data_IF_095976979765
#
_entry.id   IF_095976979765
#
_cell.length_a   1.000
_cell.length_b   1.000
_cell.length_c   1.000
_cell.angle_alpha   90.00
_cell.angle_beta   90.00
_cell.angle_gamma   90.00
#
_symmetry.space_group_name_H-M   'P 1'
#
loop_
_entity.id
_entity.type
_entity.pdbx_description
1 polymer ?
#
# COMPACT_ATOMS: atom_id res chain seq x y z
N UNK A 1 45.98 15.18 -22.28
CA UNK A 1 45.37 15.54 -21.54
C UNK A 1 44.45 17.08 -21.53
N UNK A 2 43.70 17.49 -21.77
CA UNK A 2 42.69 18.46 -21.93
C UNK A 2 43.21 19.98 -21.06
N UNK A 3 43.88 20.89 -21.75
CA UNK A 3 44.62 21.47 -20.89
C UNK A 3 43.60 22.38 -20.36
N UNK A 4 42.31 22.67 -20.35
CA UNK A 4 41.00 23.25 -19.56
C UNK A 4 40.26 22.41 -18.46
N UNK A 5 41.26 20.86 -18.76
CA UNK A 5 40.35 19.92 -17.47
C UNK A 5 41.83 20.23 -16.50
N UNK A 6 42.87 20.51 -16.45
CA UNK A 6 43.88 20.94 -15.81
C UNK A 6 43.75 22.38 -14.88
N UNK A 7 43.92 23.00 -15.91
CA UNK A 7 43.14 24.59 -15.35
C UNK A 7 41.84 24.37 -14.02
N UNK A 8 41.12 23.86 -14.79
CA UNK A 8 39.79 23.60 -14.02
C UNK A 8 40.50 22.67 -12.56
N UNK A 9 40.97 22.22 -12.37
CA UNK A 9 41.14 21.05 -11.17
C UNK A 9 42.03 21.88 -10.60
N UNK A 10 42.91 22.60 -11.18
CA UNK A 10 43.88 23.75 -10.38
C UNK A 10 42.66 24.41 -9.45
N UNK A 11 41.91 25.01 -10.45
CA UNK A 11 40.55 26.28 -9.76
C UNK A 11 40.23 25.32 -8.33
N UNK A 12 40.20 24.26 -8.51
CA UNK A 12 38.93 23.02 -7.58
C UNK A 12 39.88 23.08 -6.19
N UNK A 13 41.60 23.26 -6.37
CA UNK A 13 42.24 23.33 -5.59
C UNK A 13 42.97 24.72 -4.94
N UNK A 14 42.17 25.50 -5.67
CA UNK A 14 42.94 26.89 -5.04
C UNK A 14 41.88 27.67 -4.41
N UNK A 15 40.64 27.20 -4.59
CA UNK A 15 39.47 27.40 -3.67
C UNK A 15 38.91 26.54 -2.98
N UNK A 16 39.76 25.89 -2.01
CA UNK A 16 39.14 24.90 -1.05
C UNK A 16 37.93 24.99 -0.44
N UNK A 17 37.70 26.19 0.22
CA UNK A 17 36.83 26.57 1.18
C UNK A 17 35.53 26.85 0.24
N UNK A 18 35.38 27.47 -0.56
CA UNK A 18 34.70 27.80 -1.82
C UNK A 18 33.85 26.39 -2.62
N UNK A 19 34.77 25.20 -3.01
CA UNK A 19 34.34 24.66 -3.48
C UNK A 19 34.06 23.35 -2.25
N UNK A 20 34.24 23.07 -1.14
CA UNK A 20 33.91 22.07 -0.02
C UNK A 20 32.38 22.79 0.07
N UNK A 21 31.88 24.08 0.22
CA UNK A 21 30.75 24.33 0.19
C UNK A 21 29.83 24.21 -0.67
N UNK A 22 30.07 23.99 -1.82
CA UNK A 22 29.31 24.42 -3.27
C UNK A 22 29.08 22.26 -2.88
N UNK A 23 30.49 21.84 -2.49
CA UNK A 23 30.03 20.21 -2.73
C UNK A 23 29.39 19.47 -1.44
N UNK A 24 29.37 19.96 -0.32
CA UNK A 24 28.55 20.04 0.80
C UNK A 24 26.49 20.71 1.00
N UNK A 25 27.12 21.65 -0.56
CA UNK A 25 25.20 21.75 -1.06
C UNK A 25 24.82 20.58 -1.40
N UNK A 26 25.44 20.05 -3.32
CA UNK A 26 25.22 19.12 -3.69
C UNK A 26 25.40 17.78 -3.24
N UNK A 27 25.92 17.46 -2.04
CA UNK A 27 26.01 16.58 -1.13
C UNK A 27 24.64 15.90 0.14
N UNK A 28 24.26 17.27 0.62
CA UNK A 28 23.12 17.53 1.12
C UNK A 28 21.95 17.00 0.45
N UNK A 29 21.61 18.24 -0.89
CA UNK A 29 20.53 17.91 -1.61
C UNK A 29 20.69 16.17 -1.98
N UNK A 30 21.62 15.86 -2.82
CA UNK A 30 21.38 14.34 -3.08
C UNK A 30 21.30 13.34 -2.21
N UNK A 31 22.05 13.24 -0.52
CA UNK A 31 21.33 12.72 0.10
C UNK A 31 19.69 12.47 0.82
N UNK A 32 19.45 13.95 0.26
CA UNK A 32 17.79 13.87 1.33
C UNK A 32 17.04 13.60 -0.31
N UNK A 33 17.62 13.29 -1.20
CA UNK A 33 16.75 13.27 -2.53
C UNK A 33 16.45 11.38 -2.19
N UNK A 34 17.52 10.90 -2.18
CA UNK A 34 17.78 9.47 -1.92
C UNK A 34 17.06 9.04 -0.53
N UNK A 35 17.45 9.36 0.24
CA UNK A 35 16.62 9.53 1.66
C UNK A 35 15.09 9.25 1.71
N UNK A 36 14.49 10.47 0.83
CA UNK A 36 13.34 10.75 0.99
C UNK A 36 12.46 9.73 -0.41
N UNK A 37 13.26 8.84 -1.33
CA UNK A 37 12.66 8.33 -2.45
C UNK A 37 13.15 6.60 -1.71
N UNK A 38 13.91 6.63 -0.95
CA UNK A 38 13.77 4.97 -0.10
C UNK A 38 12.51 5.03 0.85
N UNK A 39 12.47 6.19 1.89
CA UNK A 39 11.71 6.28 2.34
C UNK A 39 10.01 5.99 1.48
N UNK A 40 9.82 6.68 0.70
CA UNK A 40 8.66 6.42 -0.51
C UNK A 40 8.44 4.86 -0.79
N UNK A 41 9.47 3.91 -1.41
CA UNK A 41 9.74 2.90 -1.78
C UNK A 41 9.50 1.70 -0.46
N UNK A 42 9.92 2.30 1.00
CA UNK A 42 9.80 1.55 2.24
C UNK A 42 8.19 1.47 2.70
N UNK A 43 7.81 2.83 2.76
CA UNK A 43 6.06 2.70 3.20
C UNK A 43 5.60 1.94 1.89
N UNK A 44 5.53 1.72 1.01
CA UNK A 44 4.65 1.46 -0.65
C UNK A 44 4.79 -0.03 -0.15
N UNK A 45 6.02 -0.42 0.09
CA UNK A 45 5.88 -1.87 0.06
C UNK A 45 5.56 -2.46 1.30
N UNK A 46 5.58 -1.50 2.97
CA UNK A 46 4.75 -1.73 4.08
C UNK A 46 3.56 -1.69 3.85
N UNK A 47 2.91 -0.70 3.16
CA UNK A 47 1.20 -0.45 2.97
C UNK A 47 1.01 -1.84 2.37
N UNK A 48 1.23 -1.91 1.02
CA UNK A 48 1.22 -3.40 0.43
C UNK A 48 0.87 -4.32 1.29
N UNK A 49 2.25 -4.53 1.81
CA UNK A 49 2.32 -6.09 2.90
C UNK A 49 0.58 -5.93 3.96
N UNK A 50 0.85 -4.86 4.19
CA UNK A 50 -0.47 -4.95 5.64
C UNK A 50 -1.69 -4.60 5.15
N UNK A 51 -1.95 -4.42 3.75
CA UNK A 51 -3.20 -4.59 2.89
C UNK A 51 -3.59 -5.73 2.74
N UNK A 52 -2.54 -6.69 1.90
CA UNK A 52 -2.60 -8.15 1.76
C UNK A 52 -2.52 -8.83 2.58
N UNK A 53 -2.35 -8.73 4.02
CA UNK A 53 -2.87 -9.37 5.39
C UNK A 53 -4.16 -9.45 5.78
N UNK A 54 -4.97 -8.87 5.55
CA UNK A 54 -6.38 -8.76 5.48
C UNK A 54 -7.22 -8.29 4.71
N UNK A 55 -7.06 -8.38 2.85
CA UNK A 55 -7.90 -8.55 2.11
C UNK A 55 -6.65 -9.33 0.78
N UNK A 56 -7.90 -9.67 0.30
CA UNK A 56 -7.63 -9.97 -1.39
C UNK A 56 -7.40 -9.57 -2.08
N UNK A 57 -6.96 -9.84 -3.49
CA UNK A 57 -6.24 -9.36 -4.54
C UNK A 57 -7.29 -8.75 -5.23
N UNK A 58 -8.22 -9.40 -5.35
CA UNK A 58 -9.93 -9.26 -5.63
C UNK A 58 -11.20 -9.61 -4.77
N UNK A 59 -12.22 -8.85 -4.68
CA UNK A 59 -13.71 -9.78 -4.15
C UNK A 59 -14.54 -9.47 -4.86
N UNK A 60 -14.84 -10.67 -5.05
CA UNK A 60 -16.44 -10.69 -5.75
C UNK A 60 -17.47 -11.02 -4.99
N UNK A 61 -18.32 -10.33 -5.33
CA UNK A 61 -19.83 -10.03 -4.05
C UNK A 61 -21.14 -9.22 -4.70
N UNK A 62 -22.10 -9.67 -4.54
CA UNK A 62 -23.21 -9.05 -4.99
C UNK A 62 -23.29 -7.33 -4.19
N UNK A 63 -23.19 -6.64 -5.79
CA UNK A 63 -23.46 -5.51 -5.06
C UNK A 63 -24.85 -4.61 -5.01
N UNK A 64 -25.14 -3.34 -4.34
CA UNK A 64 -26.90 -3.09 -3.81
C UNK A 64 -27.29 -2.81 -4.79
N UNK A 65 -28.39 -2.93 -5.68
CA UNK A 65 -29.23 -2.78 -6.55
C UNK A 65 -30.02 -1.62 -6.45
N UNK A 66 -29.10 -0.81 -7.25
CA UNK A 66 -30.08 0.90 -7.56
C UNK A 66 -31.13 0.75 -8.46
N UNK A 67 -32.62 1.38 -7.58
CA UNK A 67 -33.84 0.90 -8.79
C UNK A 67 -33.61 2.00 -9.75
N UNK A 68 -33.74 1.00 -10.82
CA UNK A 68 -33.63 1.97 -12.49
C UNK A 68 -35.29 2.10 -12.84
N UNK A 69 -35.08 3.27 -13.69
CA UNK A 69 -36.22 3.60 -14.10
C UNK A 69 -36.75 2.85 -15.06
N UNK A 70 -38.34 2.02 -14.59
CA UNK A 70 -38.42 0.59 -15.24
C UNK A 70 -39.44 1.02 -16.75
N UNK A 71 -39.55 2.36 -16.96
CA UNK A 71 -40.20 2.94 -18.43
C UNK A 71 -38.98 3.54 -19.51
N UNK A 72 -38.25 3.21 -19.94
CA UNK A 72 -37.86 4.21 -21.05
C UNK A 72 -38.06 5.06 -22.30
N UNK A 73 -39.39 5.75 -21.89
CA UNK A 73 -39.56 6.47 -23.42
C UNK A 73 -38.62 7.56 -23.77
N UNK A 74 -38.18 7.31 -25.25
CA UNK A 74 -37.36 7.95 -25.65
C UNK A 74 -37.25 9.31 -25.98
N UNK A 75 -39.07 9.80 -24.95
CA UNK A 75 -39.49 11.34 -25.70
C UNK A 75 -38.99 12.38 -24.40
N UNK A 76 -38.86 11.67 -23.35
CA UNK A 76 -38.79 12.43 -22.14
C UNK A 76 -37.18 11.64 -21.05
N UNK A 77 -36.83 12.28 -20.56
CA UNK A 77 -35.56 12.30 -19.77
C UNK A 77 -35.98 12.28 -18.12
N UNK A 78 -35.84 11.19 -17.84
CA UNK A 78 -36.88 10.87 -16.07
C UNK A 78 -35.70 11.16 -15.45
N UNK A 79 -35.09 11.96 -14.58
CA UNK A 79 -34.39 12.28 -13.41
C UNK A 79 -34.52 11.43 -12.24
N UNK A 80 -33.79 10.73 -11.83
CA UNK A 80 -34.27 9.84 -10.68
C UNK A 80 -33.14 10.64 -9.71
N UNK A 81 -33.78 11.90 -8.80
CA UNK A 81 -33.16 12.73 -7.72
C UNK A 81 -32.63 11.98 -6.50
N UNK A 82 -33.58 10.48 -6.23
CA UNK A 82 -32.99 9.87 -4.96
C UNK A 82 -33.28 8.29 -5.21
N UNK A 83 -32.35 7.55 -5.75
CA UNK A 83 -32.67 6.13 -6.00
C UNK A 83 -32.88 5.76 -5.30
N UNK A 84 -33.99 4.62 -4.75
CA UNK A 84 -33.93 3.87 -3.39
C UNK A 84 -32.93 2.68 -3.88
N UNK A 85 -31.75 3.12 -2.58
CA UNK A 85 -31.23 1.30 -2.27
C UNK A 85 -32.32 0.36 -1.75
N UNK A 86 -32.55 -0.66 -2.72
CA UNK A 86 -32.96 -1.81 -2.49
C UNK A 86 -31.81 -3.02 -1.69
N UNK A 87 -32.12 -3.19 -0.56
CA UNK A 87 -31.04 -3.74 0.38
C UNK A 87 -31.84 -5.02 -0.42
N UNK A 88 -30.60 -5.61 -1.08
CA UNK A 88 -30.53 -7.11 -1.63
C UNK A 88 -29.62 -7.97 -0.60
N UNK A 89 -30.70 -9.08 -1.16
CA UNK A 89 -29.62 -10.25 -0.30
C UNK A 89 -28.45 -10.38 -0.77
N UNK A 90 -27.66 -10.09 0.20
CA UNK A 90 -26.24 -9.80 -0.31
C UNK A 90 -25.33 -11.57 -0.33
N UNK A 91 -26.33 -12.19 -1.19
CA UNK A 91 -25.48 -13.81 -1.04
C UNK A 91 -25.63 -13.86 -2.88
N UNK A 92 -24.63 -15.04 -2.77
CA UNK A 92 -23.99 -15.25 -3.90
C UNK A 92 -24.82 -16.96 -4.66
N UNK A 93 -25.68 -16.75 -5.91
CA UNK A 93 -26.60 -17.82 -6.06
C UNK A 93 -25.25 -19.20 -6.47
N UNK A 94 -25.68 -19.73 -6.24
CA UNK A 94 -25.27 -20.90 -6.78
C UNK A 94 -23.52 -21.12 -6.76
N UNK A 95 -22.93 -20.32 -5.91
CA UNK A 95 -21.86 -20.06 -5.59
C UNK A 95 -20.48 -21.08 -5.84
N UNK A 96 -20.86 -22.72 -6.07
CA UNK A 96 -19.93 -23.59 -6.62
C UNK A 96 -19.46 -23.42 -8.20
N UNK A 97 -20.82 -23.22 -8.90
CA UNK A 97 -20.64 -22.63 -9.96
C UNK A 97 -19.57 -21.15 -10.62
N UNK A 98 -19.52 -20.46 -9.73
CA UNK A 98 -18.89 -19.18 -9.73
C UNK A 98 -17.38 -19.43 -9.53
N UNK A 99 -17.32 -20.41 -8.03
CA UNK A 99 -15.52 -20.31 -7.94
C UNK A 99 -15.61 -21.08 -9.05
N UNK A 100 -16.23 -22.07 -9.44
CA UNK A 100 -15.56 -23.18 -10.40
C UNK A 100 -15.00 -22.27 -11.98
N UNK A 101 -15.56 -21.16 -11.96
CA UNK A 101 -15.52 -20.29 -13.42
C UNK A 101 -14.38 -19.47 -13.16
N UNK A 102 -14.52 -18.49 -11.94
CA UNK A 102 -13.40 -17.84 -11.56
C UNK A 102 -12.17 -18.61 -11.27
N UNK A 103 -11.65 -20.29 -11.03
CA UNK A 103 -10.57 -20.59 -10.96
C UNK A 103 -10.15 -21.55 -12.26
N UNK A 104 -11.57 -21.24 -13.41
CA UNK A 104 -10.62 -21.69 -14.74
C UNK A 104 -9.73 -20.64 -15.28
N UNK A 105 -9.26 -19.43 -14.37
CA UNK A 105 -8.86 -17.88 -15.21
C UNK A 105 -7.24 -18.48 -14.59
N UNK A 106 -6.37 -18.62 -15.86
CA UNK A 106 -4.65 -19.08 -15.59
C UNK A 106 -4.52 -18.19 -14.82
N UNK A 107 -4.45 -16.89 -14.47
CA UNK A 107 -4.00 -15.34 -13.91
C UNK A 107 -4.78 -15.62 -12.05
N UNK A 108 -5.31 -16.79 -11.57
CA UNK A 108 -6.23 -16.55 -10.66
C UNK A 108 -5.35 -17.79 -10.18
N UNK A 109 -5.22 -17.97 -8.60
CA UNK A 109 -4.12 -18.91 -7.84
C UNK A 109 -4.80 -19.44 -6.82
N UNK A 110 -5.82 -18.69 -6.17
CA UNK A 110 -6.22 -18.82 -5.27
C UNK A 110 -8.04 -18.55 -5.40
N UNK A 111 -9.34 -18.91 -4.88
CA UNK A 111 -10.51 -18.22 -4.46
C UNK A 111 -10.97 -19.26 -4.01
N UNK A 112 -11.54 -18.58 -2.68
CA UNK A 112 -11.87 -19.11 -1.54
C UNK A 112 -13.18 -18.37 -1.23
N UNK A 113 -14.39 -19.14 -0.85
CA UNK A 113 -15.90 -18.38 -0.20
C UNK A 113 -16.10 -17.84 0.73
N UNK A 114 -16.39 -16.90 1.12
CA UNK A 114 -16.52 -16.25 2.98
C UNK A 114 -17.36 -15.78 3.03
N UNK A 115 -17.98 -15.47 4.37
CA UNK A 115 -18.85 -14.72 4.61
C UNK A 115 -18.73 -13.79 5.75
N UNK A 116 -18.85 -12.54 5.72
CA UNK A 116 -18.73 -11.64 6.66
C UNK A 116 -20.01 -10.97 7.13
N UNK A 117 -19.67 -10.84 9.01
CA UNK A 117 -20.85 -10.89 9.64
C UNK A 117 -20.45 -9.84 10.66
N UNK A 118 -21.11 -8.93 10.77
CA UNK A 118 -21.24 -8.03 12.00
C UNK A 118 -21.89 -9.03 13.16
N UNK A 119 -20.87 -8.76 14.00
CA UNK A 119 -21.60 -9.47 15.42
C UNK A 119 -20.62 -8.62 16.68
N UNK A 120 -21.21 -8.85 17.69
CA UNK A 120 -21.25 -8.09 18.91
C UNK A 120 -20.34 -9.49 19.20
N UNK A 121 -18.94 -9.38 20.21
CA UNK A 121 -18.15 -9.76 21.29
C UNK A 121 -18.87 -9.22 22.47
N UNK A 122 -19.28 -10.56 23.22
CA UNK A 122 -19.68 -10.46 24.89
C UNK A 122 -18.53 -11.45 25.56
N UNK A 123 -18.28 -10.72 26.67
CA UNK A 123 -17.74 -11.35 27.58
C UNK A 123 -17.53 -10.60 29.01
N UNK A 124 -18.66 -11.72 29.94
CA UNK A 124 -19.24 -10.84 31.51
C UNK A 124 -19.68 -9.11 31.02
N UNK A 125 -19.17 -8.17 31.44
CA UNK A 125 -20.06 -6.69 31.04
C UNK A 125 -19.60 -6.27 29.99
N UNK A 126 -18.08 -6.79 29.52
CA UNK A 126 -17.57 -6.19 28.14
C UNK A 126 -18.21 -6.26 27.19
N UNK A 127 -18.36 -5.69 26.03
CA UNK A 127 -19.15 -6.10 24.50
C UNK A 127 -18.33 -5.00 23.57
N UNK A 128 -17.92 -5.60 22.46
CA UNK A 128 -17.81 -4.76 21.21
C UNK A 128 -17.54 -5.48 20.00
N UNK A 129 -18.16 -4.23 18.92
CA UNK A 129 -18.79 -4.54 17.71
C UNK A 129 -17.56 -4.81 17.14
N UNK A 130 -17.80 -5.64 15.99
CA UNK A 130 -16.73 -6.48 15.27
C UNK A 130 -17.15 -7.48 14.15
N UNK A 131 -16.54 -7.80 13.44
CA UNK A 131 -16.91 -8.76 12.27
C UNK A 131 -16.40 -10.05 12.39
N UNK A 132 -16.80 -10.66 12.36
CA UNK A 132 -17.04 -12.58 11.96
C UNK A 132 -16.67 -12.69 10.91
N UNK A 133 -15.49 -13.35 10.51
CA UNK A 133 -15.52 -13.65 8.98
C UNK A 133 -15.59 -15.05 9.21
N UNK A 134 -16.30 -15.93 8.25
CA UNK A 134 -16.63 -17.65 7.97
C UNK A 134 -15.63 -17.93 6.90
N UNK A 135 -14.59 -18.79 7.03
CA UNK A 135 -13.88 -19.07 5.94
C UNK A 135 -13.60 -20.57 6.35
N UNK A 136 -13.03 -20.88 5.04
CA UNK A 136 -12.58 -22.88 4.99
C UNK A 136 -11.42 -22.45 5.70
N UNK A 137 -10.35 -23.06 6.66
CA UNK A 137 -9.31 -22.42 7.25
C UNK A 137 -8.17 -22.86 6.46
N UNK A 138 -8.27 -23.98 5.23
CA UNK A 138 -6.89 -23.95 4.40
C UNK A 138 -6.62 -23.41 3.23
N UNK A 139 -8.23 -22.88 2.88
CA UNK A 139 -7.94 -22.00 1.44
C UNK A 139 -7.58 -20.62 2.29
N UNK A 140 -8.04 -20.14 3.34
CA UNK A 140 -7.75 -18.69 3.99
C UNK A 140 -6.56 -18.87 4.67
N UNK A 141 -5.94 -19.63 5.18
CA UNK A 141 -3.99 -19.42 4.97
C UNK A 141 -3.35 -19.60 4.08
N UNK A 142 -3.63 -20.23 2.58
CA UNK A 142 -3.21 -20.24 1.64
C UNK A 142 -3.38 -18.72 0.83
N UNK A 143 -4.34 -17.93 1.49
CA UNK A 143 -4.93 -16.61 0.32
C UNK A 143 -3.90 -16.00 1.40
N UNK A 144 -4.15 -16.05 2.85
CA UNK A 144 -3.55 -14.64 3.42
C UNK A 144 -2.24 -15.13 4.30
N UNK A 145 -2.00 -15.73 4.38
CA UNK A 145 -0.87 -16.58 5.35
C UNK A 145 -1.49 -16.55 6.90
N UNK A 146 -2.39 -16.75 7.39
CA UNK A 146 -2.64 -16.23 8.48
C UNK A 146 -2.00 -16.87 9.99
N UNK A 147 -1.29 -17.92 9.46
CA UNK A 147 -0.22 -18.80 10.53
C UNK A 147 0.79 -17.81 10.79
N UNK A 148 1.44 -17.11 9.54
CA UNK A 148 2.53 -16.65 9.68
C UNK A 148 2.10 -15.35 10.93
N UNK A 149 1.26 -14.83 11.45
CA UNK A 149 0.98 -13.74 12.23
C UNK A 149 0.19 -13.89 13.67
N UNK A 150 0.14 -15.23 13.90
CA UNK A 150 -0.57 -15.82 14.61
C UNK A 150 0.69 -15.74 16.25
N UNK A 151 -0.37 -15.18 17.33
CA UNK A 151 0.86 -14.59 18.36
C UNK A 151 0.38 -15.81 19.38
N UNK A 152 -0.19 -16.10 19.77
CA UNK A 152 -0.23 -17.40 19.93
C UNK A 152 -1.31 -18.88 20.08
N UNK A 153 -1.80 -19.47 20.61
CA UNK A 153 -2.52 -20.74 20.00
C UNK A 153 -2.55 -21.47 18.75
N UNK A 154 -3.14 -21.73 17.79
CA UNK A 154 -2.78 -22.81 16.47
C UNK A 154 -4.09 -22.76 16.07
N UNK A 155 -3.78 -22.18 14.42
CA UNK A 155 -5.12 -21.72 13.30
C UNK A 155 -5.54 -23.09 13.38
N UNK A 156 -4.80 -24.28 12.98
CA UNK A 156 -5.40 -25.85 12.47
C UNK A 156 -5.95 -25.92 13.37
N UNK A 157 -6.66 -25.45 14.73
CA UNK A 157 -7.44 -25.98 15.31
C UNK A 157 -8.98 -25.65 15.09
N UNK A 158 -8.83 -25.07 14.10
CA UNK A 158 -10.55 -24.62 13.62
C UNK A 158 -10.93 -25.51 12.79
N UNK A 159 -9.86 -26.22 12.02
CA UNK A 159 -10.25 -27.47 11.42
C UNK A 159 -11.82 -28.30 11.98
N UNK A 160 -10.63 -28.69 13.40
CA UNK A 160 -10.82 -29.88 14.18
C UNK A 160 -12.25 -29.58 15.28
N UNK A 161 -12.03 -28.23 14.89
CA UNK A 161 -13.08 -27.41 15.86
C UNK A 161 -14.35 -26.26 15.39
N UNK A 162 -15.88 -27.14 15.60
CA UNK A 162 -16.28 -26.27 14.66
C UNK A 162 -16.81 -25.01 15.28
N UNK A 163 -16.72 -24.82 16.77
CA UNK A 163 -16.64 -23.61 17.56
C UNK A 163 -15.68 -23.15 17.94
N UNK A 164 -14.70 -23.26 16.97
CA UNK A 164 -13.33 -22.83 17.75
C UNK A 164 -13.30 -21.64 16.46
N UNK A 165 -13.08 -20.20 17.68
CA UNK A 165 -12.52 -18.90 16.86
C UNK A 165 -11.30 -18.61 17.19
N UNK A 166 -10.39 -17.73 15.89
CA UNK A 166 -9.65 -16.73 16.35
C UNK A 166 -9.88 -15.68 16.11
N UNK A 167 -9.63 -14.87 17.32
CA UNK A 167 -9.90 -13.58 17.38
C UNK A 167 -8.18 -12.36 17.55
N UNK A 168 -8.50 -11.34 17.36
CA UNK A 168 -7.46 -10.29 16.95
C UNK A 168 -6.76 -10.14 18.66
N UNK A 169 -5.62 -9.74 18.52
CA UNK A 169 -4.46 -9.17 19.84
C UNK A 169 -5.42 -8.37 20.28
N UNK A 170 -5.93 -7.29 19.95
CA UNK A 170 -6.72 -6.22 20.47
C UNK A 170 -8.19 -6.42 20.94
N UNK A 171 -8.69 -7.58 20.46
CA UNK A 171 -10.09 -8.15 20.90
C UNK A 171 -9.36 -9.11 22.65
N UNK A 172 -8.49 -9.68 22.07
CA UNK A 172 -7.54 -10.73 23.36
C UNK A 172 -7.76 -9.52 24.85
N UNK A 173 -6.67 -8.85 24.14
CA UNK A 173 -6.11 -7.25 25.32
C UNK A 173 -7.76 -6.85 25.45
N UNK A 174 -8.41 -6.03 25.10
CA UNK A 174 -9.37 -5.57 25.72
C UNK A 174 -10.80 -6.24 26.53
N UNK A 175 -10.62 -7.56 26.15
CA UNK A 175 -11.88 -8.61 27.04
C UNK A 175 -11.29 -9.15 27.89
N UNK A 176 -9.53 -9.74 27.97
CA UNK A 176 -9.01 -10.35 28.98
C UNK A 176 -9.18 -11.70 28.23
N UNK A 177 -9.25 -12.02 27.43
CA UNK A 177 -9.04 -13.56 26.60
C UNK A 177 -7.86 -14.05 26.30
N UNK A 178 -7.87 -15.00 26.96
CA UNK A 178 -6.74 -15.93 26.35
C UNK A 178 -6.94 -17.23 25.76
N UNK A 179 -5.94 -18.08 25.21
CA UNK A 179 -5.97 -19.20 24.30
C UNK A 179 -7.48 -20.34 25.30
N UNK A 180 -7.82 -21.46 24.76
CA UNK A 180 -8.69 -21.83 25.60
C UNK A 180 -10.28 -21.30 26.23
N UNK A 181 -10.03 -19.53 26.52
CA UNK A 181 -11.36 -19.41 27.12
C UNK A 181 -12.83 -19.25 25.96
N UNK A 182 -13.97 -18.66 26.99
CA UNK A 182 -14.71 -19.15 26.50
C UNK A 182 -15.44 -17.20 25.90
N UNK A 183 -15.97 -16.79 24.27
CA UNK A 183 -16.48 -15.90 23.93
C UNK A 183 -17.70 -16.49 23.23
N UNK A 184 -18.46 -15.05 23.86
CA UNK A 184 -20.09 -15.42 23.02
C UNK A 184 -20.40 -14.37 22.09
N UNK A 185 -20.34 -14.42 20.93
CA UNK A 185 -20.65 -13.94 19.54
C UNK A 185 -22.55 -13.52 19.19
N UNK A 186 -23.13 -12.46 19.08
CA UNK A 186 -24.05 -11.95 19.02
C UNK A 186 -24.46 -11.54 17.56
N UNK A 187 -25.01 -12.23 16.80
CA UNK A 187 -25.01 -11.51 14.72
C UNK A 187 -26.04 -10.89 14.75
N UNK A 188 -26.39 -9.73 13.90
CA UNK A 188 -27.31 -9.11 13.60
C UNK A 188 -28.50 -9.63 13.00
N UNK A 189 -28.67 -10.87 13.19
CA UNK A 189 -30.25 -11.97 13.46
C UNK A 189 -30.44 -12.63 14.91
N UNK A 190 -29.49 -11.75 16.00
CA UNK A 190 -29.87 -11.73 17.01
C UNK A 190 -29.50 -13.41 17.93
N UNK A 191 -28.53 -14.09 16.66
CA UNK A 191 -28.49 -15.09 17.53
C UNK A 191 -26.97 -15.23 18.46
N UNK A 192 -27.39 -15.40 19.27
CA UNK A 192 -26.11 -15.82 20.46
C UNK A 192 -25.46 -17.05 20.44
N UNK A 193 -24.28 -17.50 20.49
CA UNK A 193 -23.25 -18.59 20.52
C UNK A 193 -21.76 -18.34 20.97
N UNK A 194 -21.63 -19.52 21.68
CA UNK A 194 -20.27 -19.50 22.77
C UNK A 194 -19.29 -20.11 21.56
N UNK A 195 -18.26 -19.99 21.33
CA UNK A 195 -16.87 -19.99 20.85
C UNK A 195 -15.78 -20.31 21.36
N UNK A 196 -15.11 -21.31 21.29
CA UNK A 196 -13.68 -21.13 22.26
C UNK A 196 -12.30 -20.89 21.30
N UNK A 197 -11.66 -19.93 22.19
CA UNK A 197 -10.96 -19.25 21.52
C UNK A 197 -9.43 -20.19 21.70
N UNK A 198 -9.04 -20.36 20.05
CA UNK A 198 -8.69 -21.48 19.08
C UNK A 198 -6.67 -21.14 19.37
N UNK A 199 -6.69 -19.62 19.20
CA UNK A 199 -5.88 -18.68 18.32
C UNK A 199 -5.86 -17.38 18.90
N UNK A 200 -4.88 -16.39 18.89
CA UNK A 200 -4.62 -14.86 18.68
C UNK A 200 -4.01 -14.80 17.91
N UNK A 201 -4.50 -13.92 16.48
CA UNK A 201 -3.36 -13.38 15.53
C UNK A 201 -3.06 -11.71 15.78
N UNK A 202 -1.93 -11.42 15.56
CA UNK A 202 -1.74 -9.45 15.15
C UNK A 202 -1.28 -9.43 13.84
N UNK A 203 -1.61 -8.61 13.04
CA UNK A 203 -1.13 -8.06 11.47
C UNK A 203 -0.79 -6.73 11.73
N UNK A 204 -0.09 -5.91 12.96
CA UNK A 204 -0.04 -4.95 13.17
C UNK A 204 -0.76 -3.67 12.86
N UNK A 205 -2.36 -4.32 12.14
CA UNK A 205 -3.10 -3.01 11.72
C UNK A 205 -4.26 -2.94 13.12
N UNK A 206 -3.97 -2.13 14.01
CA UNK A 206 -4.97 -1.86 15.07
C UNK A 206 -6.31 -2.28 15.37
N UNK A 207 -6.81 -1.70 14.00
CA UNK A 207 -8.73 -1.57 13.27
C UNK A 207 -8.77 -3.13 13.31
N UNK A 208 -7.86 -3.47 12.46
CA UNK A 208 -8.36 -5.20 12.03
C UNK A 208 -8.10 -6.16 13.65
N UNK A 209 -7.21 -5.69 14.30
CA UNK A 209 -6.86 -6.73 15.16
C UNK A 209 -7.73 -6.47 16.39
N UNK A 210 -8.56 -5.20 16.45
CA UNK A 210 -9.58 -4.61 16.99
C UNK A 210 -10.80 -5.31 17.19
N UNK A 211 -10.93 -5.82 15.78
CA UNK A 211 -12.18 -5.92 14.93
C UNK A 211 -12.84 -7.33 14.74
N UNK A 212 -11.69 -7.92 14.32
CA UNK A 212 -11.65 -9.13 13.53
C UNK A 212 -11.45 -10.43 14.29
N UNK A 213 -12.29 -11.32 13.64
CA UNK A 213 -12.27 -12.65 13.97
C UNK A 213 -12.26 -14.06 12.57
N UNK A 214 -11.98 -14.77 12.84
CA UNK A 214 -12.17 -15.87 11.93
C UNK A 214 -12.89 -16.94 12.52
N UNK A 215 -13.55 -17.56 12.09
CA UNK A 215 -14.55 -18.89 12.37
C UNK A 215 -14.42 -19.31 11.21
N UNK A 216 -14.89 -20.95 11.64
CA UNK A 216 -15.62 -21.96 10.04
C UNK A 216 -16.67 -21.09 9.40
N UNK A 217 -16.49 -21.41 8.01
CA UNK A 217 -17.52 -20.96 7.15
C UNK A 217 -18.85 -21.77 7.63
N UNK A 218 -19.05 -22.88 8.33
CA UNK A 218 -20.35 -23.68 8.66
C UNK A 218 -20.82 -22.86 10.03
N UNK A 219 -20.20 -22.12 11.17
CA UNK A 219 -20.41 -21.83 11.63
C UNK A 219 -21.16 -20.51 11.69
N UNK A 220 -20.40 -19.32 10.74
CA UNK A 220 -20.92 -18.58 10.43
C UNK A 220 -22.31 -18.39 9.57
N UNK A 221 -22.76 -19.43 8.70
CA UNK A 221 -23.68 -19.67 8.02
C UNK A 221 -25.06 -19.62 9.42
N UNK A 222 -24.80 -20.61 10.00
CA UNK A 222 -25.23 -21.42 11.32
C UNK A 222 -25.87 -19.87 12.56
N UNK A 223 -24.69 -18.75 12.61
CA UNK A 223 -25.02 -17.59 13.12
C UNK A 223 -26.08 -16.69 12.46
N UNK A 224 -26.05 -16.75 11.31
CA UNK A 224 -26.92 -16.67 10.51
C UNK A 224 -28.34 -16.74 10.04
N UNK A 225 -28.45 -18.09 10.37
CA UNK A 225 -29.60 -18.77 10.52
C UNK A 225 -29.42 -19.00 8.62
N UNK A 226 -28.54 -19.22 7.91
CA UNK A 226 -29.21 -19.50 6.50
C UNK A 226 -28.18 -21.08 6.56
N UNK A 227 -28.12 -21.38 5.28
CA UNK A 227 -27.88 -22.54 4.61
C UNK A 227 -26.63 -23.10 4.51
N UNK A 228 -25.87 -24.32 3.76
CA UNK A 228 -24.62 -24.28 4.03
C UNK A 228 -24.44 -23.76 2.43
N UNK A 229 -25.48 -23.72 1.63
CA UNK A 229 -25.20 -22.69 0.40
C UNK A 229 -24.31 -21.45 0.27
N UNK A 230 -24.77 -20.95 1.60
CA UNK A 230 -25.29 -19.26 1.87
C UNK A 230 -23.35 -18.37 2.10
N UNK A 231 -23.16 -17.57 1.14
CA UNK A 231 -22.05 -16.98 1.08
C UNK A 231 -22.18 -15.46 0.52
N UNK A 232 -21.66 -14.76 1.01
CA UNK A 232 -21.29 -13.29 1.04
C UNK A 232 -20.31 -12.91 -0.26
N UNK A 233 -19.09 -13.92 -0.17
CA UNK A 233 -18.08 -13.29 -0.87
C UNK A 233 -17.32 -14.04 -1.47
N UNK A 234 -16.66 -14.49 -2.97
CA UNK A 234 -15.52 -15.01 -3.04
C UNK A 234 -14.61 -13.92 -3.55
N UNK A 235 -13.31 -14.00 -2.47
CA UNK A 235 -12.13 -13.73 -2.61
C UNK A 235 -11.09 -14.74 -3.59
N UNK A 236 -10.52 -13.75 -4.01
CA UNK A 236 -9.41 -14.27 -5.03
C UNK A 236 -8.27 -13.70 -5.10
N UNK A 237 -7.04 -14.71 -5.26
CA UNK A 237 -5.92 -13.77 -5.34
C UNK A 237 -5.13 -14.51 -6.74
N UNK A 238 -4.44 -13.41 -7.49
CA UNK A 238 -3.69 -13.58 -8.16
C UNK A 238 -2.49 -13.60 -8.74
N UNK A 239 -1.89 -13.82 -9.57
CA UNK A 239 -0.71 -14.70 -9.54
C UNK A 239 0.43 -12.98 -9.72
N UNK A 240 -0.40 -11.59 -10.50
CA UNK A 240 0.08 -10.22 -9.80
C UNK A 240 -0.62 -9.38 -9.53
N UNK A 241 -0.47 -8.76 -8.39
CA UNK A 241 -1.81 -7.80 -7.55
C UNK A 241 -1.94 -6.99 -8.45
N UNK A 242 -0.79 -6.19 -9.25
CA UNK A 242 -0.80 -4.84 -10.08
C UNK A 242 -2.35 -4.99 -11.51
N UNK A 243 -2.53 -6.57 -11.43
CA UNK A 243 -3.13 -6.57 -12.89
C UNK A 243 -4.83 -7.16 -12.09
N UNK A 244 -5.06 -7.27 -10.95
CA UNK A 244 -6.01 -7.31 -10.39
C UNK A 244 -7.19 -6.25 -10.80
N UNK A 245 -6.95 -5.00 -11.01
CA UNK A 245 -8.49 -4.54 -11.94
C UNK A 245 -9.07 -4.71 -12.67
N UNK A 246 -7.96 -5.45 -13.54
CA UNK A 246 -8.21 -5.59 -14.94
C UNK A 246 -8.78 -7.24 -15.23
N UNK A 247 -8.68 -7.92 -13.71
CA UNK A 247 -9.06 -9.35 -13.87
C UNK A 247 -10.14 -9.26 -13.02
N UNK A 248 -10.46 -8.07 -12.48
CA UNK A 248 -11.92 -7.83 -11.54
C UNK A 248 -12.95 -7.79 -12.48
N UNK A 249 -12.94 -6.91 -13.75
CA UNK A 249 -13.58 -6.26 -14.93
C UNK A 249 -14.02 -7.72 -15.47
N UNK A 250 -12.57 -8.78 -16.06
CA UNK A 250 -13.37 -9.52 -16.71
C UNK A 250 -14.33 -10.68 -15.81
N UNK A 251 -13.98 -11.05 -14.10
CA UNK A 251 -14.58 -11.37 -13.68
C UNK A 251 -15.83 -11.02 -13.26
N UNK A 252 -16.20 -9.82 -13.51
CA UNK A 252 -17.58 -9.11 -13.47
C UNK A 252 -18.42 -9.73 -14.59
N UNK A 253 -17.78 -9.43 -16.12
CA UNK A 253 -18.27 -9.76 -16.99
C UNK A 253 -19.22 -11.76 -16.90
N UNK A 254 -18.01 -12.35 -16.38
CA UNK A 254 -18.02 -13.71 -16.73
C UNK A 254 -19.14 -14.37 -15.45
N UNK A 255 -19.33 -13.67 -14.40
CA UNK A 255 -20.07 -14.13 -13.21
C UNK A 255 -20.91 -13.41 -12.84
N UNK A 256 -21.45 -12.16 -13.06
CA UNK A 256 -22.40 -11.27 -13.73
C UNK A 256 -22.48 -10.68 -11.75
N UNK A 257 -21.41 -11.15 -11.21
CA UNK A 257 -21.20 -10.58 -9.83
C UNK A 257 -20.03 -9.10 -10.08
N UNK A 258 -20.48 -7.77 -8.82
CA UNK A 258 -19.63 -7.29 -8.70
C UNK A 258 -17.96 -8.03 -8.35
N UNK A 259 -17.06 -7.56 -9.32
CA UNK A 259 -15.57 -7.94 -8.69
C UNK A 259 -15.04 -7.27 -8.50
N UNK A 260 -14.36 -6.56 -7.31
CA UNK A 260 -13.63 -5.40 -7.13
C UNK A 260 -12.03 -5.54 -6.83
N UNK A 261 -10.98 -4.96 -7.47
CA UNK A 261 -9.62 -5.04 -6.84
C UNK A 261 -9.34 -4.05 -6.16
N UNK A 262 -8.07 -5.29 -5.35
CA UNK A 262 -7.71 -4.12 -4.03
C UNK A 262 -7.45 -2.65 -4.31
N UNK A 263 -6.99 -2.36 -5.40
CA UNK A 263 -6.48 -0.48 -5.27
C UNK A 263 -7.93 0.58 -5.14
N UNK A 264 -9.05 -0.43 -5.75
CA UNK A 264 -10.61 0.46 -5.81
C UNK A 264 -11.14 -0.03 -4.29
N UNK A 265 -10.78 -0.93 -3.90
CA UNK A 265 -11.22 -1.41 -2.23
C UNK A 265 -10.86 -0.66 -1.47
N UNK A 266 -9.10 -0.03 -1.34
CA UNK A 266 -8.29 0.52 -0.70
C UNK A 266 -8.10 2.01 -1.59
N UNK A 267 -9.02 2.79 -1.85
CA UNK A 267 -9.20 3.79 -3.00
C UNK A 267 -8.57 5.46 -1.93
N UNK A 268 -8.88 5.12 -0.41
CA UNK A 268 -8.45 6.33 0.55
C UNK A 268 -7.13 5.94 0.63
N UNK A 269 -6.52 4.45 0.68
CA UNK A 269 -5.23 4.88 0.97
C UNK A 269 -4.27 4.74 -0.17
N UNK A 270 -4.92 4.42 -1.63
CA UNK A 270 -4.07 5.09 -3.10
C UNK A 270 -3.74 6.19 -2.97
N UNK A 271 -5.20 6.99 -2.74
CA UNK A 271 -5.08 8.49 -2.67
C UNK A 271 -4.44 9.12 -1.79
N UNK A 272 -4.05 8.76 -0.64
CA UNK A 272 -3.12 9.08 0.42
C UNK A 272 -2.14 8.96 0.00
N UNK A 273 -1.46 7.57 -0.50
CA UNK A 273 -0.05 7.48 -1.11
C UNK A 273 0.09 7.66 -2.51
N UNK A 274 -0.95 8.48 -3.32
CA UNK A 274 -0.65 8.94 -4.45
C UNK A 274 0.21 10.76 -4.16
N UNK A 275 -0.70 11.24 -2.60
CA UNK A 275 -0.87 12.36 -2.51
C UNK A 275 1.02 12.49 -2.04
N UNK A 276 1.45 11.83 -0.87
CA UNK A 276 2.64 11.29 -0.23
C UNK A 276 3.68 11.78 -1.72
N UNK A 277 3.16 10.99 -2.57
CA UNK A 277 4.38 11.00 -3.74
C UNK A 277 4.49 12.35 -4.38
N UNK A 278 3.49 12.55 -4.55
CA UNK A 278 3.49 14.06 -5.06
C UNK A 278 4.48 15.11 -3.99
N UNK A 279 4.16 15.53 -2.96
CA UNK A 279 4.76 15.97 -2.51
C UNK A 279 6.28 15.80 -1.98
N UNK A 280 6.88 14.51 -2.07
CA UNK A 280 7.62 13.59 -1.69
C UNK A 280 8.64 14.02 -3.40
N UNK A 281 8.13 14.57 -4.27
CA UNK A 281 8.51 14.59 -5.71
C UNK A 281 8.60 15.91 -5.75
N UNK A 282 8.02 17.17 -5.22
CA UNK A 282 7.59 18.70 -5.06
C UNK A 282 8.92 18.89 -4.16
N UNK A 283 9.16 18.14 -3.16
CA UNK A 283 10.09 18.65 -1.95
C UNK A 283 11.88 18.59 -2.65
N UNK A 284 11.60 16.99 -3.20
CA UNK A 284 12.81 16.63 -4.23
C UNK A 284 13.44 17.57 -5.06
N UNK A 285 12.02 18.35 -5.52
CA UNK A 285 12.65 19.10 -6.96
C UNK A 285 12.88 20.54 -6.47
N UNK A 286 12.37 21.26 -5.04
CA UNK A 286 12.86 22.06 -4.49
C UNK A 286 14.28 21.69 -4.08
N UNK A 287 15.01 20.87 -3.19
CA UNK A 287 16.02 20.64 -3.21
C UNK A 287 16.84 20.74 -4.17
N UNK A 288 16.46 20.27 -5.43
CA UNK A 288 17.67 20.11 -6.44
C UNK A 288 17.96 21.75 -7.29
N UNK A 289 16.57 22.03 -7.06
CA UNK A 289 16.45 23.73 -7.15
C UNK A 289 17.61 24.68 -6.80
N UNK A 290 17.76 23.92 -5.08
CA UNK A 290 18.46 25.18 -3.70
C UNK A 290 19.92 24.69 -4.36
N UNK A 291 19.85 23.61 -4.67
CA UNK A 291 21.57 22.54 -4.97
C UNK A 291 21.81 23.32 -6.16
N UNK A 292 21.29 23.31 -7.06
CA UNK A 292 21.58 24.19 -8.11
C UNK A 292 21.92 25.36 -8.09
N UNK A 293 21.14 26.46 -7.52
CA UNK A 293 21.38 27.48 -7.08
C UNK A 293 22.66 27.95 -6.47
N UNK A 294 23.03 27.13 -5.43
CA UNK A 294 24.29 27.14 -4.83
C UNK A 294 25.29 27.21 -5.42
N UNK A 295 25.15 25.95 -6.73
CA UNK A 295 26.12 26.32 -7.56
C UNK A 295 26.72 27.46 -8.54
N UNK A 296 25.50 27.43 -8.98
CA UNK A 296 25.59 28.95 -9.77
C UNK A 296 26.56 30.30 -8.89
N UNK A 297 25.73 30.17 -7.69
CA UNK A 297 26.38 31.51 -6.98
C UNK A 297 28.00 31.36 -6.41
N UNK A 298 28.48 30.25 -6.15
CA UNK A 298 30.16 29.53 -6.02
C UNK A 298 30.82 30.01 -7.83
N UNK A 299 30.21 29.54 -8.76
CA UNK A 299 30.93 29.54 -9.76
C UNK A 299 30.73 30.92 -10.12
N UNK A 300 30.05 31.76 -10.17
CA UNK A 300 29.67 33.51 -10.41
C UNK A 300 30.92 34.03 -9.50
N UNK A 301 30.99 33.74 -8.12
CA UNK A 301 31.77 34.40 -7.00
C UNK A 301 33.16 33.76 -7.40
N UNK A 302 33.71 32.55 -7.78
CA UNK A 302 35.09 32.20 -8.62
C UNK A 302 35.05 32.89 -9.46
N UNK A 303 34.53 32.89 -11.00
CA UNK A 303 34.97 33.86 -11.71
C UNK A 303 34.75 35.29 -11.70
N UNK A 304 34.07 36.06 -10.78
CA UNK A 304 33.96 37.40 -10.29
C UNK A 304 35.72 37.60 -9.48
N UNK A 305 36.63 36.57 -8.53
CA UNK A 305 37.52 36.16 -8.41
C UNK A 305 38.61 35.74 -9.12
N UNK A 306 39.04 35.42 -10.48
CA UNK A 306 39.81 34.73 -11.25
C UNK A 306 39.84 35.48 -12.53
N UNK A 307 39.23 37.40 -12.54
CA UNK A 307 38.87 37.85 -13.84
C UNK A 307 40.31 38.29 -14.31
N UNK A 308 41.28 38.25 -13.26
CA UNK A 308 42.60 38.53 -13.77
C UNK A 308 43.64 37.24 -14.70
N UNK A 309 42.83 36.36 -13.97
CA UNK A 309 43.68 34.95 -14.50
C UNK A 309 43.30 35.17 -15.62
N UNK A 310 41.59 35.34 -16.26
CA UNK A 310 40.89 35.01 -17.06
C UNK A 310 41.47 36.13 -18.79
N UNK A 311 41.74 37.76 -17.80
CA UNK A 311 42.25 38.29 -19.25
C UNK A 311 44.07 37.62 -18.93
N UNK A 312 44.72 37.02 -18.19
CA UNK A 312 45.69 36.43 -19.16
C UNK A 312 45.53 35.51 -20.38
N UNK A 313 44.86 34.24 -19.68
CA UNK A 313 44.34 33.23 -20.81
C UNK A 313 44.08 33.74 -21.96
N UNK A 314 43.38 34.92 -22.04
CA UNK A 314 42.41 35.72 -22.70
C UNK A 314 43.94 36.37 -24.01
N UNK A 315 44.77 36.74 -23.13
CA UNK A 315 46.25 37.67 -23.95
C UNK A 315 46.78 36.30 -24.25
N UNK A 316 47.15 35.27 -23.99
CA UNK A 316 47.80 34.35 -24.39
C UNK A 316 47.05 33.44 -25.17
N UNK A 317 45.76 33.87 -26.00
CA UNK A 317 45.62 33.14 -27.47
C UNK A 317 43.83 32.39 -26.73
N UNK A 318 43.73 31.97 -25.45
CA UNK A 318 42.72 31.24 -25.34
C UNK A 318 41.50 32.10 -25.94
N UNK A 319 40.35 31.56 -26.14
CA UNK A 319 39.24 31.76 -26.72
C UNK A 319 37.81 31.91 -25.66
N UNK A 320 36.73 32.38 -25.81
CA UNK A 320 36.03 32.65 -24.74
C UNK A 320 35.12 31.09 -24.52
N UNK A 321 35.01 30.49 -25.67
CA UNK A 321 34.59 29.31 -25.43
C UNK A 321 35.60 28.21 -24.46
N UNK A 322 36.88 28.27 -24.73
CA UNK A 322 37.98 27.36 -23.67
C UNK A 322 37.43 28.13 -22.11
N UNK A 323 37.40 29.43 -21.65
CA UNK A 323 36.93 29.41 -20.86
C UNK A 323 35.49 29.26 -20.05
N UNK A 324 34.73 29.19 -20.48
CA UNK A 324 33.43 28.75 -20.54
C UNK A 324 33.81 27.43 -20.18
N UNK A 325 34.18 26.55 -21.02
CA UNK A 325 34.51 25.45 -20.79
C UNK A 325 35.67 24.76 -19.53
N UNK A 326 36.57 25.84 -19.52
CA UNK A 326 36.89 25.39 -17.90
C UNK A 326 36.00 25.35 -16.42
N UNK A 327 35.14 26.78 -16.62
CA UNK A 327 34.31 26.55 -15.30
C UNK A 327 33.31 25.53 -15.46
N UNK A 328 32.70 25.39 -17.03
CA UNK A 328 31.50 24.11 -16.89
C UNK A 328 32.42 22.97 -16.19
N UNK A 329 33.33 22.73 -16.80
CA UNK A 329 34.29 21.29 -15.92
C UNK A 329 34.53 21.34 -14.92
N UNK A 330 35.02 22.58 -13.88
CA UNK A 330 34.67 22.79 -12.77
C UNK A 330 33.34 22.60 -12.07
N UNK A 331 32.06 23.09 -12.42
CA UNK A 331 30.87 22.60 -12.07
C UNK A 331 30.69 21.15 -12.02
N UNK A 332 30.96 20.25 -13.34
CA UNK A 332 30.19 19.24 -13.27
C UNK A 332 31.53 18.17 -12.25
N UNK A 333 32.58 18.67 -11.99
CA UNK A 333 33.52 18.44 -10.94
C UNK A 333 33.14 18.07 -9.54
N UNK A 334 32.57 19.78 -9.27
CA UNK A 334 31.94 19.99 -7.81
C UNK A 334 30.51 19.12 -8.05
N UNK A 335 29.66 18.77 -9.33
CA UNK A 335 28.54 18.20 -9.33
C UNK A 335 28.75 17.04 -9.08
N UNK A 336 29.95 16.01 -9.33
CA UNK A 336 29.94 14.70 -9.63
C UNK A 336 30.70 14.15 -7.97
N UNK A 337 31.60 15.20 -7.37
CA UNK A 337 32.23 14.79 -5.95
C UNK A 337 30.81 14.96 -4.76
N UNK A 338 29.90 16.06 -4.97
CA UNK A 338 28.74 16.07 -4.48
C UNK A 338 27.80 15.31 -4.30
N UNK A 339 27.47 14.64 -5.70
CA UNK A 339 26.70 13.27 -6.17
C UNK A 339 27.30 11.78 -5.61
N UNK A 340 28.93 12.14 -5.45
CA UNK A 340 28.94 10.70 -4.92
C UNK A 340 28.75 10.98 -3.20
N UNK A 341 29.46 11.48 -2.76
CA UNK A 341 30.02 11.90 -1.23
C UNK A 341 27.90 11.78 -0.74
N UNK A 342 26.99 12.05 -1.58
CA UNK A 342 25.63 12.31 -1.22
C UNK A 342 24.93 11.40 -1.36
N UNK A 343 25.90 9.82 -2.37
CA UNK A 343 24.95 8.24 -2.12
C UNK A 343 25.73 7.84 -0.88
N UNK A 344 27.22 7.96 -0.72
CA UNK A 344 27.64 7.40 0.92
C UNK A 344 27.04 8.18 2.32
N UNK A 345 26.74 9.23 1.97
CA UNK A 345 25.79 9.78 3.21
C UNK A 345 24.23 9.21 3.14
N UNK A 346 23.80 9.01 1.97
CA UNK A 346 22.50 8.59 1.70
C UNK A 346 22.37 7.18 2.67
N UNK A 347 22.93 5.71 1.75
CA UNK A 347 23.47 4.91 2.57
C UNK A 347 23.81 4.76 3.81
N UNK A 348 24.80 5.97 4.53
CA UNK A 348 24.69 5.73 6.09
C UNK A 348 23.23 5.78 6.57
N UNK A 349 22.58 6.87 6.20
CA UNK A 349 20.86 7.01 7.33
C UNK A 349 19.95 6.02 7.14
N UNK A 350 20.15 5.72 5.40
CA UNK A 350 18.99 4.38 5.27
C UNK A 350 19.53 3.37 5.88
N UNK A 351 20.94 2.75 6.26
CA UNK A 351 20.89 1.72 7.04
C UNK A 351 20.75 1.46 8.66
#
# INVERSE_FOLDING_TARGET
>A
MNINSTIAKTYIFSNKKLTAVAVLGVLLGMSVYIFMNSLLVGFDKSSNTSVFRNTSHIRVYKDDEISNVLVSDTTEKYLIINPKIVPNNNTIINPKIVLETILKQKEVTVATPQINTNVFYNNGKSQIAGISTGIKPDEANLMYNIKSFMVDGNFDLLKSNPNGIVIGSGISEKMNLAVSDNINLTSSKGINRTFKVVGIFKTNNSATDKTKTYINLSASQQLLKQDNSYITDINVNVTNPEIAENIAKKLTQLTGYKAEGWKQANETLMATNKMRKMIIIFVSLTILLVAGFGIYNILNMTVSQKINDIAILKAIGFKGKDIIRIFVTQAISIGIMGVIGGVIMATILIT
#
